data_IF_455785485391
#
_entry.id   IF_455785485391
#
_cell.length_a   1.000
_cell.length_b   1.000
_cell.length_c   1.000
_cell.angle_alpha   90.00
_cell.angle_beta   90.00
_cell.angle_gamma   90.00
#
_symmetry.space_group_name_H-M   'P 1'
#
loop_
_entity.id
_entity.type
_entity.pdbx_description
1 polymer ?
#
# COMPACT_ATOMS: atom_id res chain seq x y z
N UNK A 1 -4.98 5.26 26.68
CA UNK A 1 -4.40 6.78 25.74
C UNK A 1 -5.81 7.14 25.62
N UNK A 2 -5.57 8.67 26.18
CA UNK A 2 -7.24 9.76 25.67
C UNK A 2 -6.56 10.46 24.85
N UNK A 3 -7.63 10.50 23.97
CA UNK A 3 -7.49 12.13 23.03
C UNK A 3 -8.44 12.82 22.89
N UNK A 4 -8.81 14.31 22.60
CA UNK A 4 -9.46 15.41 22.65
C UNK A 4 -9.97 14.96 21.11
N UNK A 5 -11.53 14.60 20.92
CA UNK A 5 -12.38 14.89 19.54
C UNK A 5 -11.76 16.17 18.78
N UNK A 6 -11.84 16.59 18.02
CA UNK A 6 -11.79 17.87 17.15
C UNK A 6 -12.38 18.10 16.17
N UNK A 7 -12.51 19.28 16.14
CA UNK A 7 -13.85 19.74 14.90
C UNK A 7 -13.26 19.83 13.82
N UNK A 8 -13.96 20.18 12.67
CA UNK A 8 -13.66 20.08 11.39
C UNK A 8 -12.60 21.42 10.88
N UNK A 9 -13.25 22.43 11.92
CA UNK A 9 -11.96 23.19 12.16
C UNK A 9 -10.80 23.73 13.42
N UNK A 10 -10.73 22.46 13.19
CA UNK A 10 -9.64 22.02 14.31
C UNK A 10 -9.63 22.86 15.98
N UNK A 11 -11.04 22.89 16.40
CA UNK A 11 -11.22 22.93 18.22
C UNK A 11 -11.74 21.85 18.71
N UNK A 12 -11.46 21.92 19.96
CA UNK A 12 -12.08 20.55 20.70
C UNK A 12 -13.62 20.67 20.75
N UNK A 13 -14.41 19.32 20.45
CA UNK A 13 -15.34 19.44 20.75
C UNK A 13 -16.09 18.93 21.85
N UNK A 14 -15.23 18.74 23.02
CA UNK A 14 -15.04 18.89 25.02
C UNK A 14 -15.79 17.10 24.66
N UNK A 15 -15.59 16.35 24.12
CA UNK A 15 -15.47 14.68 24.13
C UNK A 15 -13.74 14.35 24.15
N UNK A 16 -13.80 13.28 24.72
CA UNK A 16 -12.22 12.93 24.56
C UNK A 16 -12.66 10.93 24.23
N UNK A 17 -12.14 10.33 23.27
CA UNK A 17 -12.05 8.91 22.80
C UNK A 17 -10.90 8.77 23.40
N UNK A 18 -11.00 7.43 24.30
CA UNK A 18 -10.00 5.82 25.02
C UNK A 18 -9.59 4.83 23.76
N UNK A 19 -8.59 5.33 23.66
CA UNK A 19 -7.86 4.22 22.65
C UNK A 19 -7.55 3.07 23.07
N UNK A 20 -7.82 1.81 22.86
CA UNK A 20 -7.46 0.60 23.91
C UNK A 20 -6.02 0.62 23.48
N UNK A 21 -5.61 0.03 24.90
CA UNK A 21 -3.91 -0.67 25.52
C UNK A 21 -3.73 -1.84 24.02
N UNK A 22 -5.02 -2.74 24.36
CA UNK A 22 -4.66 -3.94 23.69
C UNK A 22 -4.46 -3.38 22.17
N UNK A 23 -4.46 -2.06 21.66
CA UNK A 23 -4.60 -2.20 19.86
C UNK A 23 -3.51 -1.31 19.74
N UNK A 24 -3.15 -0.05 20.39
CA UNK A 24 -2.79 1.21 20.35
C UNK A 24 -1.11 1.18 21.60
N UNK A 25 -1.44 0.24 22.52
CA UNK A 25 -0.17 0.07 23.49
C UNK A 25 0.95 -1.30 23.39
N UNK A 26 0.82 -1.99 22.43
CA UNK A 26 1.26 -3.28 22.43
C UNK A 26 2.89 -2.94 21.98
N UNK A 27 3.86 -4.03 22.30
CA UNK A 27 5.13 -3.74 22.11
C UNK A 27 5.20 -4.24 20.59
N UNK A 28 5.49 -3.09 20.12
CA UNK A 28 5.95 -2.84 18.27
C UNK A 28 7.15 -3.81 17.51
N UNK A 29 6.30 -4.60 17.17
CA UNK A 29 6.94 -5.79 15.95
C UNK A 29 7.60 -5.37 14.65
N UNK A 30 8.83 -4.76 14.69
CA UNK A 30 9.28 -4.61 13.37
C UNK A 30 9.58 -5.87 12.54
N UNK A 31 9.86 -6.72 12.53
CA UNK A 31 10.07 -7.68 11.62
C UNK A 31 8.48 -8.17 10.85
N UNK A 32 7.19 -8.46 11.76
CA UNK A 32 5.71 -8.47 11.40
C UNK A 32 5.16 -7.09 10.43
N UNK A 33 5.94 -5.82 10.98
CA UNK A 33 5.59 -4.99 9.92
C UNK A 33 6.04 -5.31 8.37
N UNK A 34 7.36 -5.43 8.63
CA UNK A 34 8.31 -5.56 7.45
C UNK A 34 7.67 -6.63 6.44
N UNK A 35 7.40 -7.67 7.26
CA UNK A 35 6.71 -8.86 6.60
C UNK A 35 5.18 -8.33 5.72
N UNK A 36 4.27 -7.99 6.37
CA UNK A 36 3.39 -7.42 6.13
C UNK A 36 3.37 -6.50 5.44
N UNK A 37 4.01 -5.46 5.45
CA UNK A 37 4.18 -4.74 4.23
C UNK A 37 5.27 -5.02 2.56
N UNK A 38 5.77 -5.83 2.78
CA UNK A 38 6.50 -6.87 1.80
C UNK A 38 5.36 -7.80 1.26
N UNK A 39 4.47 -8.57 1.75
CA UNK A 39 3.21 -9.22 1.14
C UNK A 39 2.19 -8.26 0.25
N UNK A 40 2.03 -7.30 1.30
CA UNK A 40 1.36 -6.08 0.58
C UNK A 40 1.34 -5.69 -1.41
N UNK A 41 3.24 -5.10 -0.89
CA UNK A 41 3.81 -5.08 -2.11
C UNK A 41 3.69 -5.78 -3.04
N UNK A 42 3.88 -6.82 -2.77
CA UNK A 42 4.46 -7.90 -3.70
C UNK A 42 3.10 -8.38 -4.44
N UNK A 43 1.81 -8.60 -3.68
CA UNK A 43 0.39 -8.62 -4.24
C UNK A 43 0.43 -8.05 -5.22
N UNK A 44 0.82 -6.80 -5.33
CA UNK A 44 0.12 -5.66 -6.44
C UNK A 44 1.13 -5.80 -8.07
N UNK A 45 1.98 -7.11 -7.61
CA UNK A 45 2.65 -6.71 -8.95
C UNK A 45 2.49 -8.15 -9.87
N UNK A 46 1.77 -7.91 -10.92
CA UNK A 46 1.14 -8.36 -12.22
C UNK A 46 2.09 -9.93 -12.71
N UNK A 47 3.86 -9.38 -12.56
CA UNK A 47 4.60 -10.26 -13.19
C UNK A 47 4.55 -10.78 -14.91
N UNK A 48 3.81 -10.52 -15.07
CA UNK A 48 3.69 -10.61 -17.01
C UNK A 48 5.05 -10.25 -17.83
N UNK A 49 5.81 -9.93 -17.29
CA UNK A 49 7.03 -10.06 -18.15
C UNK A 49 7.54 -11.35 -18.47
N UNK A 50 8.10 -11.42 -19.60
CA UNK A 50 8.27 -12.26 -20.76
C UNK A 50 9.63 -11.46 -21.55
N UNK A 51 10.55 -12.49 -21.85
CA UNK A 51 11.58 -12.09 -22.86
C UNK A 51 11.65 -13.56 -23.70
N UNK A 52 11.16 -13.48 -25.09
CA UNK A 52 11.73 -14.60 -26.04
C UNK A 52 12.71 -15.50 -26.11
N UNK A 53 12.40 -16.83 -25.98
CA UNK A 53 13.15 -17.59 -25.91
C UNK A 53 13.66 -18.52 -27.37
N UNK A 54 14.66 -18.98 -27.56
CA UNK A 54 14.97 -19.56 -28.87
C UNK A 54 13.54 -20.10 -29.94
N UNK A 55 12.90 -20.72 -28.95
CA UNK A 55 11.71 -21.21 -30.18
C UNK A 55 10.66 -20.46 -30.20
N UNK A 56 10.86 -19.35 -29.66
CA UNK A 56 9.38 -18.27 -29.59
C UNK A 56 10.09 -16.46 -30.96
N UNK A 57 11.38 -16.34 -30.78
CA UNK A 57 11.90 -15.71 -32.04
C UNK A 57 11.47 -15.77 -33.12
N UNK A 58 10.77 -15.17 -33.93
CA UNK A 58 10.42 -15.54 -35.51
C UNK A 58 11.85 -15.38 -36.29
N UNK A 59 11.77 -16.39 -37.23
CA UNK A 59 13.23 -16.34 -37.87
C UNK A 59 13.65 -17.80 -38.50
N UNK A 60 14.30 -18.11 -39.39
CA UNK A 60 14.42 -19.57 -40.13
C UNK A 60 15.12 -20.40 -38.99
N UNK A 61 15.25 -21.51 -38.79
CA UNK A 61 15.65 -22.68 -38.06
C UNK A 61 16.93 -23.24 -38.87
N UNK A 62 16.94 -23.08 -40.25
CA UNK A 62 18.38 -23.67 -40.93
C UNK A 62 19.45 -23.11 -40.37
N UNK A 63 20.58 -23.75 -40.71
CA UNK A 63 21.84 -23.94 -40.20
C UNK A 63 22.40 -22.33 -41.21
N UNK A 64 23.13 -21.45 -40.57
CA UNK A 64 23.62 -20.48 -41.53
C UNK A 64 24.75 -21.23 -42.11
N UNK A 65 25.39 -22.06 -42.30
CA UNK A 65 27.08 -22.38 -42.79
C UNK A 65 26.82 -24.12 -42.71
N UNK A 66 27.89 -24.00 -44.04
CA UNK A 66 28.21 -25.38 -44.06
C UNK A 66 29.17 -25.69 -42.66
N UNK A 67 29.18 -27.01 -42.29
CA UNK A 67 29.61 -27.87 -41.34
C UNK A 67 30.86 -27.68 -41.12
N UNK A 68 31.99 -27.73 -42.60
CA UNK A 68 32.83 -27.58 -42.54
C UNK A 68 33.44 -26.48 -44.60
N UNK A 69 34.70 -26.01 -44.43
CA UNK A 69 34.87 -25.60 -45.49
C UNK A 69 34.59 -23.85 -45.44
N UNK A 70 34.59 -23.43 -44.68
CA UNK A 70 33.93 -21.90 -44.36
C UNK A 70 34.80 -21.29 -43.73
N UNK A 71 36.17 -21.54 -43.43
CA UNK A 71 37.13 -21.14 -42.74
C UNK A 71 36.69 -20.25 -41.34
N UNK A 72 35.64 -20.48 -40.75
CA UNK A 72 34.86 -19.70 -39.72
C UNK A 72 34.27 -20.64 -38.67
N UNK A 73 34.16 -20.02 -37.25
CA UNK A 73 33.20 -20.85 -36.22
C UNK A 73 31.89 -21.34 -36.70
N UNK A 74 31.69 -22.88 -36.30
CA UNK A 74 30.59 -23.37 -36.88
C UNK A 74 29.02 -22.97 -36.51
N UNK A 75 28.19 -22.87 -37.25
CA UNK A 75 26.79 -22.06 -36.84
C UNK A 75 26.02 -23.24 -36.74
N UNK A 76 24.98 -22.57 -36.00
CA UNK A 76 23.65 -23.21 -35.90
C UNK A 76 22.56 -21.99 -36.57
N UNK A 77 21.11 -21.99 -35.93
CA UNK A 77 20.42 -21.31 -36.21
C UNK A 77 20.71 -19.79 -35.71
N UNK A 78 20.23 -18.98 -36.96
CA UNK A 78 20.05 -17.25 -36.41
C UNK A 78 19.34 -17.50 -35.24
N UNK A 79 18.71 -18.12 -34.93
CA UNK A 79 17.71 -17.67 -33.44
C UNK A 79 18.90 -18.00 -32.50
N UNK A 80 19.96 -18.68 -32.50
CA UNK A 80 21.05 -18.87 -31.33
C UNK A 80 21.02 -17.74 -30.14
N UNK A 81 20.81 -17.88 -29.07
CA UNK A 81 21.46 -16.69 -27.92
C UNK A 81 22.78 -15.75 -28.40
N UNK A 82 23.56 -16.70 -29.24
CA UNK A 82 24.91 -15.92 -29.19
C UNK A 82 24.75 -15.25 -30.32
N UNK A 83 24.09 -14.67 -31.02
CA UNK A 83 23.21 -14.22 -31.76
C UNK A 83 22.79 -12.99 -31.45
N UNK A 84 23.04 -11.34 -32.03
CA UNK A 84 22.41 -10.57 -31.90
C UNK A 84 20.88 -10.54 -32.40
N UNK A 85 20.00 -10.27 -31.87
CA UNK A 85 18.36 -11.00 -32.13
C UNK A 85 18.36 -12.09 -31.75
N UNK A 86 18.69 -13.21 -31.55
CA UNK A 86 18.34 -14.40 -30.99
C UNK A 86 17.77 -14.36 -29.69
N UNK A 87 17.22 -15.25 -29.26
CA UNK A 87 16.51 -15.62 -27.82
C UNK A 87 17.24 -15.57 -26.64
N UNK A 88 16.44 -15.40 -26.33
CA UNK A 88 16.97 -15.16 -24.48
C UNK A 88 17.41 -16.19 -23.28
N UNK A 89 18.34 -16.26 -23.31
CA UNK A 89 18.59 -17.65 -22.29
C UNK A 89 18.59 -16.99 -20.74
N UNK A 90 17.76 -17.49 -19.76
CA UNK A 90 17.60 -17.39 -18.46
C UNK A 90 16.88 -15.70 -18.60
N UNK A 91 16.06 -15.22 -19.57
CA UNK A 91 15.48 -14.09 -19.51
C UNK A 91 14.04 -14.19 -18.56
N UNK A 92 13.84 -13.33 -18.34
CA UNK A 92 12.63 -13.03 -17.55
C UNK A 92 11.26 -13.77 -17.68
N UNK A 93 10.55 -14.56 -17.03
CA UNK A 93 9.13 -15.55 -17.46
C UNK A 93 8.40 -14.82 -16.51
N UNK A 94 6.74 -15.01 -17.13
CA UNK A 94 5.82 -14.83 -16.12
C UNK A 94 5.61 -15.49 -15.07
N UNK A 95 5.69 -14.76 -14.00
CA UNK A 95 5.69 -15.32 -12.37
C UNK A 95 4.53 -14.70 -11.71
N UNK A 96 4.03 -15.57 -10.97
CA UNK A 96 3.39 -14.94 -9.36
C UNK A 96 4.63 -14.59 -8.34
N UNK A 97 4.40 -13.37 -7.91
CA UNK A 97 5.09 -12.67 -6.44
C UNK A 97 4.35 -13.04 -5.25
N UNK A 98 3.16 -13.34 -5.08
CA UNK A 98 2.32 -13.21 -4.35
C UNK A 98 2.68 -14.52 -3.15
N UNK A 99 2.87 -14.05 -1.86
CA UNK A 99 2.95 -15.28 -0.80
C UNK A 99 1.93 -15.03 0.15
N UNK A 100 1.50 -15.75 1.13
CA UNK A 100 0.86 -16.10 2.38
C UNK A 100 1.08 -15.67 3.40
N UNK A 101 0.83 -15.06 4.21
CA UNK A 101 0.98 -14.48 5.55
C UNK A 101 -0.57 -15.09 6.62
N UNK A 102 0.15 -15.43 7.62
CA UNK A 102 -0.89 -15.77 9.05
C UNK A 102 -2.00 -14.96 9.62
N UNK A 103 -2.66 -14.93 9.27
CA UNK A 103 -3.43 -13.60 9.78
C UNK A 103 -3.29 -13.68 11.45
N UNK A 104 -2.61 -13.65 12.53
CA UNK A 104 -2.29 -13.32 13.64
C UNK A 104 -1.04 -12.60 13.11
N UNK A 105 -0.39 -13.01 12.51
CA UNK A 105 0.95 -11.74 11.89
C UNK A 105 0.40 -10.74 11.52
N UNK A 106 -0.41 -10.48 10.77
CA UNK A 106 -0.95 -9.38 10.26
C UNK A 106 -1.82 -8.46 11.01
N UNK A 107 -2.61 -9.25 12.12
CA UNK A 107 -2.97 -8.39 13.30
C UNK A 107 -1.72 -7.63 14.30
N UNK A 108 -0.98 -8.78 14.59
CA UNK A 108 0.43 -8.21 15.14
C UNK A 108 1.18 -6.66 14.70
N UNK A 109 1.21 -7.29 13.34
CA UNK A 109 1.97 -5.93 12.84
C UNK A 109 0.69 -4.66 12.09
N UNK A 110 -0.11 -4.80 12.30
CA UNK A 110 -1.59 -3.83 11.95
C UNK A 110 -1.05 -3.15 13.89
N UNK A 111 -0.97 -3.75 14.61
CA UNK A 111 -1.37 -3.44 16.14
C UNK A 111 0.13 -2.73 16.15
N UNK A 112 0.98 -3.14 15.90
CA UNK A 112 2.66 -2.38 15.86
C UNK A 112 2.58 -1.31 15.55
N UNK A 113 2.15 -0.78 14.16
CA UNK A 113 2.32 0.37 13.37
C UNK A 113 1.38 1.48 13.61
N UNK A 114 0.01 0.73 14.58
CA UNK A 114 -0.91 1.87 15.28
C UNK A 114 -0.25 2.77 16.41
N UNK A 115 0.45 1.39 17.30
CA UNK A 115 1.44 1.44 18.20
C UNK A 115 2.29 2.39 17.72
N UNK A 116 3.26 2.30 17.54
CA UNK A 116 4.18 3.35 16.45
C UNK A 116 3.68 5.05 16.38
N UNK A 117 2.40 5.16 15.54
CA UNK A 117 1.29 6.54 15.26
C UNK A 117 0.78 6.89 16.96
N UNK A 118 -0.08 6.13 17.58
CA UNK A 118 0.35 6.49 19.18
C UNK A 118 0.98 7.19 19.43
N UNK A 119 2.42 6.63 19.75
CA UNK A 119 3.94 6.60 20.37
C UNK A 119 4.39 8.56 19.89
N UNK A 120 4.05 8.29 18.40
CA UNK A 120 4.49 9.27 17.87
C UNK A 120 3.55 10.65 17.73
N UNK A 121 2.23 10.46 18.81
CA UNK A 121 1.31 12.01 18.62
C UNK A 121 0.61 12.13 17.45
N UNK A 122 1.13 11.08 16.32
CA UNK A 122 0.74 11.50 15.32
C UNK A 122 -1.16 10.75 14.88
N UNK A 123 -1.87 11.00 15.74
CA UNK A 123 -2.90 10.04 15.43
C UNK A 123 -3.78 11.48 15.90
N UNK A 124 -4.87 11.84 15.72
CA UNK A 124 -6.06 13.02 15.31
C UNK A 124 -7.17 12.08 15.44
N UNK A 125 -8.44 12.78 16.41
CA UNK A 125 -9.89 12.07 16.07
C UNK A 125 -10.60 13.40 15.69
N UNK A 126 -11.50 12.60 15.05
CA UNK A 126 -12.27 14.02 14.51
C UNK A 126 -13.97 13.87 14.32
N UNK A 127 -14.70 14.65 14.41
CA UNK A 127 -16.15 14.22 15.02
C UNK A 127 -16.30 13.82 13.39
N UNK A 128 -17.98 13.04 13.27
CA UNK A 128 -18.49 12.58 12.06
C UNK A 128 -18.42 14.08 11.36
N UNK A 129 -18.07 13.54 10.00
CA UNK A 129 -17.80 14.65 9.01
C UNK A 129 -19.15 14.08 7.56
N UNK A 130 -20.06 15.02 7.69
CA UNK A 130 -21.06 14.95 6.31
C UNK A 130 -21.20 15.57 5.85
N UNK A 131 -20.94 15.56 4.20
CA UNK A 131 -21.02 16.24 3.10
C UNK A 131 -22.18 16.05 2.18
N UNK A 132 -23.09 16.88 1.91
CA UNK A 132 -23.95 17.10 0.76
C UNK A 132 -23.27 16.78 -0.24
N UNK A 133 -22.35 17.19 -0.95
CA UNK A 133 -21.94 17.45 -2.17
C UNK A 133 -20.17 17.30 -1.96
N UNK A 134 -19.70 16.20 -2.89
CA UNK A 134 -18.64 16.61 -3.04
C UNK A 134 -17.28 17.80 -3.16
N UNK A 135 -16.42 18.03 -2.18
CA UNK A 135 -15.88 19.11 -2.47
C UNK A 135 -14.68 19.42 -1.91
N UNK A 136 -13.56 19.17 -3.02
CA UNK A 136 -11.83 18.66 -2.66
C UNK A 136 -11.39 20.47 -1.20
N UNK A 137 -11.86 21.33 -1.57
CA UNK A 137 -11.87 22.68 -1.09
C UNK A 137 -11.91 22.29 0.76
N UNK A 138 -13.06 21.81 0.73
CA UNK A 138 -13.37 21.73 2.30
C UNK A 138 -12.48 20.51 3.29
N UNK A 139 -12.24 19.50 2.05
CA UNK A 139 -10.80 18.54 2.58
C UNK A 139 -9.78 19.28 2.94
N UNK A 140 -9.14 20.27 1.79
CA UNK A 140 -7.85 21.05 2.44
C UNK A 140 -7.60 22.27 3.49
N UNK A 141 -8.99 22.60 3.78
CA UNK A 141 -9.41 23.48 4.49
C UNK A 141 -9.18 22.91 6.11
N UNK A 142 -10.07 21.47 6.44
CA UNK A 142 -9.83 20.57 7.12
C UNK A 142 -8.28 20.62 7.48
N UNK A 143 -7.72 19.89 6.29
CA UNK A 143 -6.25 19.90 6.58
C UNK A 143 -5.20 20.63 7.19
N UNK A 144 -5.56 21.51 6.92
CA UNK A 144 -5.09 23.17 7.49
C UNK A 144 -5.85 23.93 8.65
N UNK A 145 -6.84 23.54 9.46
CA UNK A 145 -6.90 23.30 10.42
C UNK A 145 -6.20 22.67 11.14
N UNK A 146 -6.02 21.63 11.13
CA UNK A 146 -5.46 20.29 11.96
C UNK A 146 -4.63 19.84 12.06
N UNK A 147 -3.77 21.18 11.47
CA UNK A 147 -2.37 21.06 10.81
C UNK A 147 -1.32 19.96 10.35
N UNK A 148 -2.22 19.20 9.66
CA UNK A 148 -1.52 18.24 9.10
C UNK A 148 -1.60 18.61 7.32
N UNK A 149 -1.87 19.71 7.04
CA UNK A 149 -1.73 19.76 5.36
C UNK A 149 -0.46 19.67 4.68
N UNK A 150 0.69 19.83 5.18
CA UNK A 150 2.03 19.33 4.89
C UNK A 150 2.48 17.89 4.94
N UNK A 151 1.56 17.40 5.43
CA UNK A 151 1.90 15.77 5.37
C UNK A 151 1.49 14.50 4.87
N UNK A 152 1.51 13.61 4.78
CA UNK A 152 0.54 12.56 4.59
C UNK A 152 -0.58 12.51 5.35
N UNK A 153 -1.64 12.32 4.76
CA UNK A 153 -3.00 12.30 6.02
C UNK A 153 -3.54 10.51 5.57
N UNK A 154 -3.71 10.21 6.29
CA UNK A 154 -4.61 8.68 6.60
C UNK A 154 -5.95 8.97 7.20
N UNK A 155 -7.07 8.67 6.46
CA UNK A 155 -8.50 9.36 6.90
C UNK A 155 -9.08 8.29 6.94
N UNK A 156 -9.86 7.75 8.22
CA UNK A 156 -10.19 6.41 8.62
C UNK A 156 -11.28 6.79 8.85
N UNK A 157 -12.63 6.30 8.31
CA UNK A 157 -13.84 6.21 8.63
C UNK A 157 -14.08 4.78 9.18
N UNK A 158 -15.47 5.44 9.74
CA UNK A 158 -16.13 4.24 10.23
C UNK A 158 -17.04 3.52 9.27
N UNK A 159 -17.85 4.32 8.38
CA UNK A 159 -18.64 4.01 7.35
C UNK A 159 -18.28 4.76 6.13
N UNK A 160 -18.54 4.03 4.80
CA UNK A 160 -18.58 4.67 3.72
C UNK A 160 -19.25 5.95 3.35
N UNK A 161 -18.53 6.95 3.28
CA UNK A 161 -19.11 8.04 2.73
C UNK A 161 -18.66 8.43 1.63
N UNK A 162 -19.65 8.08 0.39
CA UNK A 162 -19.11 8.54 -0.98
C UNK A 162 -18.56 10.13 -1.20
N UNK A 163 -18.93 10.74 -0.67
CA UNK A 163 -19.08 12.10 -1.04
C UNK A 163 -17.58 12.63 -0.50
N UNK A 164 -17.15 12.20 0.55
CA UNK A 164 -15.96 12.21 1.46
C UNK A 164 -15.25 11.51 0.70
N UNK A 165 -14.79 9.97 -0.18
CA UNK A 165 -14.27 9.53 -0.79
C UNK A 165 -13.65 10.15 -1.92
N UNK A 166 -15.06 10.46 -2.53
CA UNK A 166 -14.73 11.51 -4.04
C UNK A 166 -14.04 13.02 -4.07
N UNK A 167 -14.08 13.35 -2.62
CA UNK A 167 -13.58 14.95 -2.03
C UNK A 167 -11.68 14.31 -2.00
N UNK A 168 -11.64 13.45 -1.19
CA UNK A 168 -10.51 12.49 -1.16
C UNK A 168 -9.52 12.44 -2.34
N UNK A 169 -9.94 11.91 -2.86
CA UNK A 169 -9.45 11.02 -4.20
C UNK A 169 -8.32 12.00 -4.92
N UNK A 170 -8.52 13.14 -5.40
CA UNK A 170 -7.99 13.74 -6.06
C UNK A 170 -6.88 14.69 -5.55
N UNK A 171 -6.21 14.44 -4.11
CA UNK A 171 -5.94 15.23 -3.32
C UNK A 171 -4.64 13.98 -3.04
N UNK A 172 -3.25 14.30 -3.61
CA UNK A 172 -2.45 13.13 -3.51
C UNK A 172 -1.36 12.99 -2.16
N UNK A 173 -2.00 13.72 -1.05
CA UNK A 173 -1.07 14.08 0.38
C UNK A 173 -2.66 13.15 1.41
N UNK A 174 -3.82 12.91 1.02
CA UNK A 174 -5.21 12.53 1.84
C UNK A 174 -5.40 11.30 0.91
N UNK A 175 -5.55 10.14 1.75
CA UNK A 175 -6.03 9.24 1.44
C UNK A 175 -7.02 8.36 2.24
N UNK A 176 -8.47 8.44 1.85
CA UNK A 176 -9.83 8.06 3.17
C UNK A 176 -10.08 6.64 2.27
N UNK A 177 -9.78 5.27 3.87
CA UNK A 177 -10.76 4.66 3.84
C UNK A 177 -11.22 3.84 5.11
N UNK A 178 -12.07 2.79 4.89
CA UNK A 178 -12.82 2.46 5.66
C UNK A 178 -11.71 2.00 6.79
N UNK A 179 -12.55 1.47 8.11
CA UNK A 179 -11.75 1.26 9.59
C UNK A 179 -11.59 -0.40 9.02
N UNK A 180 -12.74 -0.73 8.67
CA UNK A 180 -12.65 -2.65 8.62
C UNK A 180 -11.37 -2.91 7.45
N UNK A 181 -10.90 -1.56 6.16
CA UNK A 181 -9.53 -2.00 5.25
C UNK A 181 -8.12 -1.35 5.77
N UNK A 182 -8.37 -1.17 6.75
CA UNK A 182 -7.23 -0.81 7.44
C UNK A 182 -5.85 -1.47 7.31
N UNK A 183 -4.81 -1.16 6.67
CA UNK A 183 -4.12 -2.08 6.49
C UNK A 183 -2.26 -1.62 7.09
N UNK A 184 -1.63 -2.37 7.29
CA UNK A 184 -0.27 -1.95 7.71
C UNK A 184 0.40 -1.00 6.54
N UNK A 185 0.46 -1.25 5.88
CA UNK A 185 1.25 -0.22 4.43
C UNK A 185 1.11 1.22 4.03
N UNK A 186 -0.51 1.35 4.30
CA UNK A 186 -1.09 2.58 4.58
C UNK A 186 -0.38 3.60 6.12
N UNK A 187 -1.04 2.96 6.93
CA UNK A 187 -0.32 3.35 8.12
C UNK A 187 0.57 3.97 8.61
N UNK A 188 1.88 2.72 7.91
CA UNK A 188 3.21 3.12 7.84
C UNK A 188 3.10 4.62 6.80
N UNK A 189 3.01 4.50 5.88
CA UNK A 189 3.21 5.86 5.04
C UNK A 189 2.60 6.78 5.02
N UNK A 190 1.43 7.06 5.90
CA UNK A 190 0.86 8.10 6.12
C UNK A 190 1.75 8.38 6.98
N UNK A 191 1.73 9.97 7.49
CA UNK A 191 2.69 10.80 8.42
C UNK A 191 1.54 11.28 9.78
N UNK A 192 0.48 11.17 9.12
CA UNK A 192 -0.50 11.71 10.23
C UNK A 192 -2.21 10.45 10.24
N UNK A 193 -2.48 10.26 11.35
CA UNK A 193 -3.52 9.44 11.22
C UNK A 193 -4.83 9.85 11.70
N UNK A 194 -5.91 11.00 10.79
CA UNK A 194 -6.80 11.43 11.28
C UNK A 194 -7.88 9.97 11.38
N UNK A 195 -8.80 9.62 12.33
CA UNK A 195 -9.74 8.92 12.64
C UNK A 195 -10.85 9.72 13.15
N UNK A 196 -11.75 9.34 12.03
CA UNK A 196 -13.34 9.85 12.36
C UNK A 196 -13.90 9.11 13.77
N UNK A 197 -14.44 9.71 14.51
CA UNK A 197 -15.25 9.13 16.07
C UNK A 197 -15.83 7.82 15.40
N UNK A 198 -15.61 6.81 16.49
CA UNK A 198 -16.40 5.64 15.76
C UNK A 198 -15.30 4.97 14.79
N UNK A 199 -14.94 4.53 14.67
CA UNK A 199 -13.74 3.76 13.59
C UNK A 199 -12.76 3.38 14.87
N UNK A 200 -12.18 3.94 15.95
CA UNK A 200 -11.51 3.20 16.90
C UNK A 200 -12.44 1.80 17.40
N UNK A 201 -13.78 2.28 17.73
CA UNK A 201 -14.55 0.76 17.71
C UNK A 201 -14.51 0.19 16.94
N UNK A 202 -14.44 0.20 15.73
CA UNK A 202 -14.11 -1.30 14.88
C UNK A 202 -12.56 -1.61 14.70
N UNK A 203 -12.01 -0.50 14.90
CA UNK A 203 -10.25 -1.23 15.13
C UNK A 203 -10.36 -1.76 16.21
N UNK A 204 -10.89 -1.53 17.49
CA UNK A 204 -10.50 -2.50 18.45
C UNK A 204 -11.68 -3.79 18.25
N UNK A 205 -12.64 -3.92 17.97
CA UNK A 205 -13.37 -5.24 17.39
C UNK A 205 -12.32 -6.17 16.91
N UNK A 206 -11.85 -5.30 15.44
CA UNK A 206 -10.77 -6.57 14.74
C UNK A 206 -9.57 -6.94 14.50
N UNK A 207 -9.00 -5.80 15.89
CA UNK A 207 -7.51 -6.26 16.72
C UNK A 207 -7.16 -6.89 17.67
N UNK A 208 -8.53 -6.43 18.64
CA UNK A 208 -8.28 -7.33 19.89
C UNK A 208 -7.96 -8.64 19.95
#
# INVERSE_FOLDING_TARGET
MELAVLNTQGKEAGRKVVLSDAVFGVEANDHAIYLDVKQYLADQRQGTHKSKQRNEVAGSTRKLKRQKGTGGARCGSIKSPLFVGGGRVFGPVPRDYSFKLNKKLKQLARRSALTYKAQAGAICVVEPISMDAPKTKSIVAMAEALKVADKKVLLVLPDSNVNLQLSCRNLPYVKAILASNVNTYEVMNASALVMVEGAENILNTMLA
#
